data_IF_529680361215
#
_entry.id   IF_529680361215
#
_cell.length_a   1.000
_cell.length_b   1.000
_cell.length_c   1.000
_cell.angle_alpha   90.00
_cell.angle_beta   90.00
_cell.angle_gamma   90.00
#
_symmetry.space_group_name_H-M   'P 1'
#
loop_
_entity.id
_entity.type
_entity.pdbx_description
1 polymer ?
#
# COMPACT_ATOMS: atom_id res chain seq x y z
N UNK A 1 -18.62 -5.63 -6.49
CA UNK A 1 -18.61 -4.03 -5.72
C UNK A 1 -17.49 -3.93 -5.17
N UNK A 2 -16.60 -3.34 -5.15
CA UNK A 2 -15.11 -3.27 -4.40
C UNK A 2 -15.01 -1.19 -4.48
N UNK A 3 -14.86 -1.33 -2.90
CA UNK A 3 -14.30 -0.09 -2.77
C UNK A 3 -12.60 0.34 -3.10
N UNK A 4 -12.62 1.56 -3.94
CA UNK A 4 -11.04 1.88 -4.04
C UNK A 4 -10.37 2.01 -2.80
N UNK A 5 -8.87 1.83 -3.27
CA UNK A 5 -7.70 1.29 -2.05
C UNK A 5 -7.42 2.81 -1.89
N UNK A 6 -6.49 3.13 -1.40
CA UNK A 6 -5.61 4.32 -1.27
C UNK A 6 -4.83 4.45 -2.69
N UNK A 7 -3.92 3.74 -2.89
CA UNK A 7 -3.80 3.58 -4.17
C UNK A 7 -4.30 3.98 -6.23
N UNK A 8 -5.42 3.10 -5.84
CA UNK A 8 -6.81 3.48 -6.81
C UNK A 8 -7.29 4.69 -6.44
N UNK A 9 -7.08 5.32 -5.08
CA UNK A 9 -7.50 7.03 -5.31
C UNK A 9 -6.87 8.10 -5.48
N UNK A 10 -4.96 7.38 -5.34
CA UNK A 10 -4.18 8.20 -6.07
C UNK A 10 -3.98 8.35 -7.66
N UNK A 11 -4.20 7.41 -8.17
CA UNK A 11 -4.28 7.26 -9.64
C UNK A 11 -5.96 8.06 -10.33
N UNK A 12 -7.12 7.44 -9.53
CA UNK A 12 -8.27 8.71 -9.84
C UNK A 12 -7.65 10.10 -9.71
N UNK A 13 -6.81 10.67 -8.96
CA UNK A 13 -6.54 12.21 -8.45
C UNK A 13 -5.52 12.68 -10.16
N UNK A 14 -4.61 11.89 -10.09
CA UNK A 14 -3.54 12.29 -11.36
C UNK A 14 -4.93 12.05 -12.62
N UNK A 15 -5.97 11.34 -12.63
CA UNK A 15 -6.67 11.41 -13.96
C UNK A 15 -7.09 12.54 -13.67
N UNK A 16 -7.80 12.96 -12.58
CA UNK A 16 -8.52 13.84 -12.45
C UNK A 16 -8.39 15.64 -12.25
N UNK A 17 -6.66 15.20 -12.35
CA UNK A 17 -5.95 16.98 -12.40
C UNK A 17 -5.30 16.97 -13.70
N UNK A 18 -5.21 15.54 -14.41
CA UNK A 18 -4.45 15.79 -15.88
C UNK A 18 -6.31 15.73 -16.96
N UNK A 19 -7.30 15.90 -16.40
CA UNK A 19 -8.58 15.86 -16.63
C UNK A 19 -8.51 17.71 -16.41
N UNK A 20 -8.76 17.94 -15.49
CA UNK A 20 -8.91 19.81 -14.90
C UNK A 20 -7.85 20.51 -16.20
N UNK A 21 -6.90 19.95 -16.11
CA UNK A 21 -6.01 20.95 -17.09
C UNK A 21 -6.26 20.87 -18.31
N UNK A 22 -7.32 19.42 -18.70
CA UNK A 22 -7.30 19.77 -20.37
C UNK A 22 -9.06 20.53 -20.20
N UNK A 23 -9.42 20.85 -19.05
CA UNK A 23 -11.01 21.51 -18.70
C UNK A 23 -12.33 20.50 -19.11
N UNK A 24 -12.23 19.10 -19.09
CA UNK A 24 -13.05 18.16 -18.47
C UNK A 24 -13.01 18.29 -17.24
N UNK A 25 -14.18 17.61 -17.12
CA UNK A 25 -14.94 17.47 -15.97
C UNK A 25 -14.28 16.26 -15.35
N UNK A 26 -14.22 15.78 -13.98
CA UNK A 26 -13.84 15.10 -13.44
C UNK A 26 -14.62 13.92 -13.40
N UNK A 27 -14.03 12.54 -13.40
CA UNK A 27 -14.59 11.07 -13.43
C UNK A 27 -14.57 10.92 -12.15
N UNK A 28 -15.73 9.91 -11.88
CA UNK A 28 -16.02 9.35 -10.79
C UNK A 28 -15.90 8.18 -10.45
N UNK A 29 -15.55 7.29 -9.56
CA UNK A 29 -15.50 5.87 -9.15
C UNK A 29 -16.79 5.15 -8.79
N UNK A 30 -16.65 3.97 -10.10
CA UNK A 30 -18.33 3.42 -10.06
C UNK A 30 -17.63 1.90 -9.42
N UNK A 31 -18.28 1.25 -8.27
CA UNK A 31 -17.93 0.34 -7.42
C UNK A 31 -17.89 -1.43 -8.47
N UNK A 32 -18.74 -0.86 -9.29
CA UNK A 32 -18.85 -2.49 -10.39
C UNK A 32 -17.57 -1.90 -11.40
N UNK A 33 -17.61 -1.00 -11.55
CA UNK A 33 -16.06 -0.59 -12.58
C UNK A 33 -14.83 -1.42 -11.55
N UNK A 34 -14.46 -1.05 -10.69
CA UNK A 34 -13.53 -0.80 -9.55
C UNK A 34 -13.11 -3.00 -9.66
N UNK A 35 -14.53 -3.65 -9.16
CA UNK A 35 -14.23 -4.60 -9.33
C UNK A 35 -13.74 -5.55 -10.58
N UNK A 36 -14.59 -4.74 -11.60
CA UNK A 36 -14.20 -5.57 -13.22
C UNK A 36 -12.43 -4.77 -13.06
N UNK A 37 -11.97 -4.29 -12.52
CA UNK A 37 -10.52 -3.53 -12.82
C UNK A 37 -9.71 -4.51 -12.19
N UNK A 38 -10.17 -4.70 -10.79
CA UNK A 38 -8.99 -5.07 -9.99
C UNK A 38 -9.17 -6.94 -10.37
N UNK A 39 -10.50 -7.21 -10.73
CA UNK A 39 -10.22 -8.72 -11.51
C UNK A 39 -9.66 -8.93 -12.90
N UNK A 40 -9.54 -8.15 -13.66
CA UNK A 40 -8.90 -8.67 -14.51
C UNK A 40 -7.51 -8.25 -14.37
N UNK A 41 -7.02 -6.99 -13.48
CA UNK A 41 -5.41 -6.53 -13.43
C UNK A 41 -4.45 -8.32 -12.33
N UNK A 42 -5.83 -8.71 -11.48
CA UNK A 42 -5.56 -9.75 -11.02
C UNK A 42 -5.59 -11.48 -11.53
N UNK A 43 -6.08 -11.25 -12.38
CA UNK A 43 -6.28 -12.17 -13.87
C UNK A 43 -4.79 -12.04 -14.67
N UNK A 44 -4.72 -11.10 -14.75
CA UNK A 44 -3.31 -10.95 -16.41
C UNK A 44 -1.91 -11.60 -15.06
N UNK A 45 -1.73 -10.83 -13.92
CA UNK A 45 -1.12 -11.34 -13.07
C UNK A 45 -1.04 -12.91 -12.70
N UNK A 46 -2.07 -13.51 -12.45
CA UNK A 46 -2.25 -15.08 -12.56
C UNK A 46 -2.39 -16.20 -13.31
N UNK A 47 -2.42 -15.44 -15.01
CA UNK A 47 -1.95 -16.26 -15.92
C UNK A 47 -1.12 -15.74 -16.62
N UNK A 48 -0.22 -14.82 -15.95
CA UNK A 48 1.05 -14.60 -16.81
C UNK A 48 0.85 -13.84 -18.50
N UNK A 49 -0.31 -13.26 -18.28
CA UNK A 49 -1.07 -12.50 -19.79
C UNK A 49 -0.73 -11.12 -19.53
N UNK A 50 -0.49 -10.36 -20.84
CA UNK A 50 -0.75 -8.87 -20.48
C UNK A 50 -1.76 -8.55 -21.39
N UNK A 51 -3.21 -8.20 -21.59
CA UNK A 51 -3.95 -8.15 -22.55
C UNK A 51 -5.16 -7.66 -22.40
N UNK A 52 -5.95 -6.80 -22.70
CA UNK A 52 -7.44 -6.11 -23.17
C UNK A 52 -8.17 -7.56 -23.26
N UNK A 53 -7.71 -8.28 -24.06
CA UNK A 53 -9.01 -9.54 -23.64
C UNK A 53 -8.72 -10.75 -22.83
N UNK A 54 -9.43 -10.93 -21.90
CA UNK A 54 -9.23 -11.65 -20.47
C UNK A 54 -10.12 -12.98 -20.68
N UNK A 55 -10.06 -13.59 -20.02
CA UNK A 55 -10.36 -14.65 -19.20
C UNK A 55 -11.68 -15.26 -20.70
N UNK A 56 -11.53 -16.51 -21.20
CA UNK A 56 -12.69 -17.11 -21.96
C UNK A 56 -12.86 -15.99 -23.22
N UNK A 57 -12.25 -15.03 -23.16
CA UNK A 57 -12.42 -14.05 -24.99
C UNK A 57 -13.22 -12.96 -24.42
N UNK A 58 -13.23 -12.55 -23.25
CA UNK A 58 -14.45 -11.73 -22.77
C UNK A 58 -13.54 -10.00 -23.38
N UNK A 59 -13.91 -9.56 -23.63
CA UNK A 59 -14.05 -7.70 -23.92
C UNK A 59 -13.91 -7.17 -22.12
N UNK A 60 -13.44 -5.95 -22.37
CA UNK A 60 -13.27 -5.03 -21.10
C UNK A 60 -14.79 -4.76 -20.54
N UNK A 61 -15.72 -4.37 -22.10
CA UNK A 61 -17.41 -4.20 -21.85
C UNK A 61 -18.20 -5.68 -20.83
N UNK A 62 -17.61 -6.64 -21.44
CA UNK A 62 -18.06 -8.29 -20.83
C UNK A 62 -17.66 -7.84 -19.60
N UNK A 63 -16.62 -7.73 -19.04
CA UNK A 63 -16.34 -7.98 -17.72
C UNK A 63 -16.57 -6.78 -17.09
N UNK A 64 -16.97 -5.20 -17.34
CA UNK A 64 -17.89 -4.52 -16.62
C UNK A 64 -19.62 -5.16 -16.59
N UNK A 65 -19.87 -5.62 -17.24
CA UNK A 65 -21.13 -6.21 -17.12
C UNK A 65 -21.28 -7.03 -16.56
N UNK A 66 -20.35 -8.33 -16.28
CA UNK A 66 -20.43 -9.40 -15.28
C UNK A 66 -19.96 -8.77 -14.07
N UNK A 67 -19.35 -7.96 -13.94
CA UNK A 67 -19.01 -6.91 -12.56
C UNK A 67 -20.45 -6.16 -11.99
N UNK A 68 -21.53 -6.53 -12.95
CA UNK A 68 -22.88 -5.60 -12.50
C UNK A 68 -22.94 -4.27 -12.92
N UNK A 69 -22.20 -3.74 -13.85
CA UNK A 69 -22.40 -2.14 -14.40
C UNK A 69 -23.52 -2.56 -15.37
N UNK A 70 -24.29 -1.85 -15.34
CA UNK A 70 -25.68 -1.80 -16.45
C UNK A 70 -24.86 -0.29 -17.26
N UNK A 71 -24.93 -1.30 -18.43
CA UNK A 71 -24.63 -0.34 -19.87
C UNK A 71 -26.46 0.26 -20.18
N UNK A 72 -26.68 1.02 -20.15
CA UNK A 72 -28.49 1.40 -20.84
C UNK A 72 -28.45 2.88 -21.34
N UNK A 73 -29.60 3.14 -22.37
CA UNK A 73 -29.61 4.13 -22.71
C UNK A 73 -28.37 4.66 -23.88
N UNK A 74 -27.90 6.03 -23.36
CA UNK A 74 -26.50 6.49 -24.30
C UNK A 74 -25.24 5.98 -23.26
N UNK A 75 -24.74 5.14 -23.67
CA UNK A 75 -23.01 4.61 -23.10
C UNK A 75 -22.16 4.86 -23.98
N UNK A 76 -20.76 4.12 -23.24
CA UNK A 76 -19.84 4.42 -24.15
C UNK A 76 -18.67 3.64 -22.98
N UNK A 77 -17.62 3.22 -23.11
CA UNK A 77 -16.80 2.56 -22.24
C UNK A 77 -15.65 2.31 -22.79
N UNK A 78 -14.57 2.50 -22.35
CA UNK A 78 -12.89 1.89 -22.99
C UNK A 78 -12.00 1.58 -21.80
N UNK A 79 -11.28 1.09 -22.08
CA UNK A 79 -9.99 0.37 -21.30
C UNK A 79 -8.65 0.85 -21.38
N UNK A 80 -7.94 0.80 -20.39
CA UNK A 80 -6.19 1.31 -20.12
C UNK A 80 -5.81 0.27 -18.95
N UNK A 81 -4.49 -0.43 -19.97
CA UNK A 81 -3.75 -1.18 -18.56
C UNK A 81 -2.22 -0.66 -19.06
N UNK A 82 -1.64 -1.25 -17.82
CA UNK A 82 -0.07 -0.80 -18.15
C UNK A 82 0.32 -2.50 -16.80
N UNK A 83 1.93 -2.09 -16.97
CA UNK A 83 2.34 -2.46 -15.53
C UNK A 83 4.00 -2.25 -15.67
N UNK A 84 4.21 -2.21 -14.44
CA UNK A 84 5.98 -2.32 -14.18
C UNK A 84 6.19 -3.43 -13.17
N UNK A 85 7.79 -3.69 -13.36
CA UNK A 85 8.44 -3.95 -11.79
C UNK A 85 8.40 -3.09 -11.04
N UNK A 86 7.77 -3.52 -9.82
CA UNK A 86 7.95 -2.54 -8.21
C UNK A 86 9.42 -2.14 -8.19
N UNK A 87 9.32 -0.58 -8.23
CA UNK A 87 10.76 -0.34 -8.36
C UNK A 87 10.42 0.89 -6.67
N UNK A 88 11.69 1.41 -6.31
CA UNK A 88 11.92 2.42 -5.39
C UNK A 88 11.64 2.34 -4.06
N UNK A 89 11.36 2.64 -3.33
CA UNK A 89 10.73 2.88 -1.94
C UNK A 89 10.01 1.98 -1.38
N UNK A 90 9.97 1.25 -0.08
CA UNK A 90 8.79 0.98 0.18
C UNK A 90 7.53 1.33 -0.33
N UNK A 91 6.47 0.63 -0.37
CA UNK A 91 4.84 0.92 -1.14
C UNK A 91 5.08 0.93 -3.02
N UNK A 92 4.01 1.27 -3.18
CA UNK A 92 3.74 1.40 -4.57
C UNK A 92 3.26 2.58 -4.91
N UNK A 93 2.87 3.70 -4.48
CA UNK A 93 2.54 4.71 -4.61
C UNK A 93 3.67 5.50 -5.86
N UNK A 94 4.89 5.07 -5.68
CA UNK A 94 5.54 6.29 -6.62
C UNK A 94 5.59 5.14 -7.99
N UNK A 95 5.23 4.01 -7.95
CA UNK A 95 4.98 3.36 -8.95
C UNK A 95 3.21 3.29 -9.58
N UNK A 96 2.70 3.65 -8.55
CA UNK A 96 1.38 4.38 -9.54
C UNK A 96 1.44 5.54 -9.98
N UNK A 97 2.46 6.86 -9.72
CA UNK A 97 2.47 7.67 -10.65
C UNK A 97 3.59 7.53 -11.98
N UNK A 98 4.24 6.48 -11.59
CA UNK A 98 5.00 6.37 -12.78
C UNK A 98 3.97 5.25 -14.22
N UNK A 99 3.08 4.29 -13.54
CA UNK A 99 2.16 3.99 -14.88
C UNK A 99 1.43 5.25 -15.01
N UNK A 100 0.94 5.91 -14.71
CA UNK A 100 0.00 7.35 -14.61
C UNK A 100 0.53 7.74 -15.58
N UNK A 101 2.05 8.61 -15.59
CA UNK A 101 2.93 9.22 -16.65
C UNK A 101 3.11 8.41 -17.40
N UNK A 102 2.94 6.97 -17.71
CA UNK A 102 3.37 6.20 -18.74
C UNK A 102 1.76 6.24 -19.45
N UNK A 103 1.29 5.56 -19.10
CA UNK A 103 -0.26 5.66 -19.63
C UNK A 103 -0.59 7.43 -20.34
N UNK A 104 -0.28 8.56 -20.16
CA UNK A 104 -0.66 9.70 -20.23
C UNK A 104 0.63 10.09 -21.64
N UNK A 105 2.02 9.10 -21.75
CA UNK A 105 2.66 9.44 -22.58
C UNK A 105 2.42 8.84 -24.04
N UNK A 106 1.19 7.61 -23.13
CA UNK A 106 0.94 6.60 -25.16
C UNK A 106 -0.58 7.72 -25.45
N UNK A 107 -0.02 7.97 -26.64
CA UNK A 107 -1.54 8.41 -27.00
C UNK A 107 -3.11 8.02 -27.41
N UNK A 108 -2.95 6.26 -27.48
CA UNK A 108 -3.75 5.86 -27.20
C UNK A 108 -4.68 6.02 -25.49
N UNK A 109 -3.62 5.69 -24.69
CA UNK A 109 -4.20 5.54 -23.73
C UNK A 109 -4.54 6.84 -23.33
N UNK A 110 -3.51 8.13 -23.02
CA UNK A 110 -4.14 9.66 -23.14
C UNK A 110 -5.51 9.85 -23.27
N UNK A 111 -5.92 9.30 -24.97
CA UNK A 111 -7.03 9.62 -25.51
C UNK A 111 -8.05 9.09 -24.75
N UNK A 112 -8.13 8.18 -23.77
CA UNK A 112 -9.28 7.51 -23.13
C UNK A 112 -9.66 8.05 -21.24
N UNK A 113 -8.17 8.34 -21.01
CA UNK A 113 -7.82 9.69 -20.09
C UNK A 113 -8.76 10.69 -19.92
N UNK A 114 -8.34 11.72 -21.38
CA UNK A 114 -9.13 12.56 -21.75
C UNK A 114 -10.07 12.52 -22.81
N UNK A 115 -10.97 11.44 -22.26
CA UNK A 115 -12.10 11.78 -23.45
C UNK A 115 -13.20 11.92 -22.47
N UNK A 116 -13.95 12.94 -22.84
CA UNK A 116 -15.39 13.83 -22.47
C UNK A 116 -16.22 12.64 -22.57
N UNK A 117 -16.19 11.42 -23.09
CA UNK A 117 -17.46 10.21 -23.47
C UNK A 117 -17.64 9.36 -22.25
N UNK A 118 -16.99 9.94 -21.18
CA UNK A 118 -16.78 9.03 -19.89
C UNK A 118 -17.56 10.21 -18.72
N UNK A 119 -18.42 9.65 -17.35
CA UNK A 119 -18.30 10.12 -16.53
C UNK A 119 -17.91 9.42 -15.41
N UNK A 120 -17.31 7.79 -15.72
CA UNK A 120 -17.08 6.59 -14.15
C UNK A 120 -15.75 6.12 -15.11
N UNK A 121 -15.49 5.64 -13.86
CA UNK A 121 -14.34 4.79 -14.28
C UNK A 121 -14.08 3.98 -13.11
N UNK A 122 -13.43 2.89 -12.91
CA UNK A 122 -12.97 1.91 -11.56
C UNK A 122 -11.37 1.83 -12.34
N UNK A 123 -10.69 1.43 -11.39
CA UNK A 123 -9.44 0.92 -10.99
C UNK A 123 -9.01 0.27 -10.28
N UNK A 124 -8.01 -0.93 -10.41
CA UNK A 124 -7.40 -1.88 -10.10
C UNK A 124 -6.32 -2.16 -10.28
N UNK A 125 -5.57 -1.87 -9.10
CA UNK A 125 -4.29 -1.48 -9.05
C UNK A 125 -3.60 -3.02 -7.89
N UNK A 126 -3.18 -3.82 -8.27
CA UNK A 126 -2.53 -5.12 -7.90
C UNK A 126 -1.10 -5.09 -8.20
N UNK A 127 -0.33 -6.05 -7.11
CA UNK A 127 1.17 -6.40 -6.96
C UNK A 127 0.98 -8.17 -7.44
N UNK A 128 1.95 -8.76 -7.61
CA UNK A 128 2.05 -9.96 -7.87
C UNK A 128 3.41 -10.34 -8.98
N UNK A 129 4.01 -11.43 -8.81
CA UNK A 129 4.45 -11.78 -9.97
C UNK A 129 3.73 -11.93 -11.53
N UNK A 130 4.97 -11.70 -11.93
CA UNK A 130 4.61 -11.37 -13.82
C UNK A 130 6.09 -11.00 -14.39
N UNK A 131 6.48 -12.86 -15.24
CA UNK A 131 7.22 -12.79 -15.89
C UNK A 131 8.28 -13.46 -15.28
N UNK A 132 8.46 -13.46 -13.65
CA UNK A 132 9.35 -14.10 -13.07
C UNK A 132 9.63 -12.21 -12.08
N UNK A 133 9.11 -11.08 -12.27
CA UNK A 133 9.65 -9.81 -12.05
C UNK A 133 8.62 -9.40 -10.42
N UNK A 134 9.09 -9.11 -9.48
CA UNK A 134 7.57 -8.60 -8.58
C UNK A 134 7.15 -7.25 -9.41
N UNK A 135 5.96 -7.56 -9.63
CA UNK A 135 5.07 -6.11 -10.59
C UNK A 135 4.11 -5.58 -10.13
N UNK A 136 4.11 -4.48 -10.36
CA UNK A 136 2.44 -3.59 -10.07
C UNK A 136 1.70 -3.30 -11.66
N UNK A 137 1.06 -4.17 -11.37
CA UNK A 137 -0.34 -3.78 -12.70
C UNK A 137 -1.58 -3.03 -12.55
N UNK A 138 -1.88 -1.94 -13.36
CA UNK A 138 -3.49 -1.34 -13.10
C UNK A 138 -4.07 -1.78 -14.05
N UNK A 139 -5.33 -2.01 -14.34
CA UNK A 139 -6.39 -1.76 -15.66
C UNK A 139 -7.57 -0.21 -15.09
N UNK A 140 -7.89 0.51 -16.44
CA UNK A 140 -8.77 1.51 -15.65
C UNK A 140 -9.60 0.83 -16.96
N UNK A 141 -10.85 1.20 -16.05
CA UNK A 141 -12.28 0.96 -16.68
C UNK A 141 -13.03 2.09 -16.95
N UNK A 142 -12.84 2.77 -18.06
CA UNK A 142 -13.93 4.23 -18.17
C UNK A 142 -15.27 3.62 -18.80
N UNK A 143 -16.01 4.57 -18.35
CA UNK A 143 -17.66 4.28 -19.07
C UNK A 143 -18.49 5.44 -18.62
N UNK A 144 -19.88 5.54 -19.59
CA UNK A 144 -20.95 6.26 -19.21
C UNK A 144 -22.00 5.28 -19.22
N UNK A 145 -23.02 5.92 -18.84
CA UNK A 145 -24.18 4.76 -18.91
C UNK A 145 -25.71 6.01 -18.96
N UNK A 146 -26.70 5.72 -19.20
CA UNK A 146 -27.49 6.18 -18.67
C UNK A 146 -28.79 5.76 -17.61
N UNK A 147 -28.17 4.64 -17.22
CA UNK A 147 -27.78 3.11 -16.49
C UNK A 147 -28.21 4.11 -14.85
N UNK A 148 -28.60 3.46 -13.45
CA UNK A 148 -28.28 3.74 -12.37
C UNK A 148 -26.50 3.23 -12.47
N UNK A 149 -26.22 3.88 -11.42
CA UNK A 149 -24.36 3.66 -11.01
C UNK A 149 -24.25 3.28 -9.62
N UNK A 150 -23.58 2.80 -8.80
CA UNK A 150 -23.02 2.73 -7.88
C UNK A 150 -21.86 3.09 -7.39
N UNK A 151 -21.61 4.69 -7.04
CA UNK A 151 -20.51 5.12 -6.92
C UNK A 151 -19.86 4.67 -5.69
N UNK A 152 -18.53 4.96 -5.54
CA UNK A 152 -17.86 4.70 -4.11
C UNK A 152 -17.86 6.66 -4.05
N UNK A 153 -18.12 6.60 -2.88
CA UNK A 153 -18.94 7.93 -2.11
C UNK A 153 -17.70 8.01 -1.09
N UNK A 154 -16.41 7.43 -1.01
CA UNK A 154 -15.45 7.49 0.00
C UNK A 154 -16.18 7.58 1.23
N UNK A 155 -16.70 6.56 1.84
CA UNK A 155 -17.00 6.27 3.19
C UNK A 155 -15.85 5.87 3.50
N UNK A 156 -14.30 5.57 3.79
CA UNK A 156 -13.90 6.85 4.68
C UNK A 156 -13.52 8.45 3.64
N UNK A 157 -14.13 9.59 4.78
CA UNK A 157 -14.10 10.79 4.35
C UNK A 157 -12.50 11.39 3.79
N UNK A 158 -12.52 12.31 2.72
CA UNK A 158 -11.32 13.04 2.63
C UNK A 158 -10.81 13.81 4.11
N UNK A 159 -10.27 13.44 4.97
CA UNK A 159 -9.50 13.40 6.11
C UNK A 159 -8.46 14.01 5.11
N UNK A 160 -7.75 15.33 5.54
CA UNK A 160 -6.23 15.26 4.89
C UNK A 160 -5.41 13.89 5.72
N UNK A 161 -4.84 13.55 4.89
CA UNK A 161 -4.19 12.27 5.99
C UNK A 161 -3.42 12.72 7.01
N UNK A 162 -3.17 11.81 7.56
CA UNK A 162 -2.75 12.44 9.34
C UNK A 162 -1.75 11.19 9.89
N UNK A 163 -0.64 11.55 9.38
CA UNK A 163 0.59 10.57 9.65
C UNK A 163 0.26 9.49 10.98
N UNK A 164 0.33 8.32 11.38
CA UNK A 164 0.41 7.53 12.04
C UNK A 164 1.05 7.99 13.41
N UNK A 165 0.49 7.52 14.54
CA UNK A 165 0.94 8.13 15.76
C UNK A 165 1.47 6.50 16.66
N UNK A 166 2.80 6.50 16.69
CA UNK A 166 3.55 5.56 17.77
C UNK A 166 3.75 5.72 19.01
N UNK A 167 3.00 5.11 19.63
CA UNK A 167 4.08 4.80 21.33
C UNK A 167 4.87 3.92 21.28
N UNK A 168 5.90 3.77 22.20
CA UNK A 168 6.29 2.67 22.35
C UNK A 168 7.14 2.75 24.20
N UNK A 169 6.71 1.45 24.77
CA UNK A 169 7.43 1.89 25.63
C UNK A 169 9.22 1.49 26.06
N UNK A 170 9.65 1.22 27.14
CA UNK A 170 10.91 1.54 27.45
C UNK A 170 10.83 -0.40 27.41
N UNK A 171 11.83 -0.74 27.01
CA UNK A 171 11.93 -2.24 27.19
C UNK A 171 13.40 -2.98 27.96
N UNK A 172 12.91 -3.74 29.59
CA UNK A 172 14.24 -4.39 30.08
C UNK A 172 13.99 -6.11 29.38
N UNK A 173 15.40 -6.46 29.39
CA UNK A 173 16.05 -7.63 29.22
C UNK A 173 17.08 -8.06 29.90
N UNK A 174 16.95 -9.28 29.99
CA UNK A 174 18.44 -10.24 30.93
C UNK A 174 19.89 -9.86 30.53
N UNK A 175 20.45 -9.81 31.05
CA UNK A 175 22.07 -9.49 30.38
C UNK A 175 22.66 -11.05 30.55
N UNK A 176 22.30 -11.84 31.46
CA UNK A 176 22.61 -13.08 31.77
C UNK A 176 21.91 -14.11 31.90
N UNK A 177 20.78 -13.67 32.07
CA UNK A 177 19.51 -15.44 32.04
C UNK A 177 19.51 -15.69 30.23
N UNK A 178 19.28 -17.20 30.38
CA UNK A 178 18.87 -17.23 28.67
C UNK A 178 17.81 -17.30 28.13
N UNK A 179 16.44 -16.86 29.61
CA UNK A 179 14.69 -16.90 28.91
C UNK A 179 14.65 -15.35 29.07
N UNK A 180 15.44 -14.49 29.61
CA UNK A 180 15.39 -12.98 29.07
C UNK A 180 16.04 -12.26 27.92
N UNK A 181 16.96 -12.89 27.41
CA UNK A 181 17.52 -12.01 26.56
C UNK A 181 17.14 -10.99 25.20
N UNK A 182 16.13 -11.48 25.04
CA UNK A 182 14.83 -10.97 23.80
C UNK A 182 13.37 -10.42 24.27
N UNK A 183 13.15 -9.80 23.71
CA UNK A 183 12.16 -8.85 23.87
C UNK A 183 11.13 -8.68 22.55
N UNK A 184 9.75 -9.59 22.35
CA UNK A 184 9.13 -9.16 21.08
C UNK A 184 8.52 -7.39 21.13
N UNK A 185 8.89 -6.47 20.06
CA UNK A 185 8.59 -5.32 19.87
C UNK A 185 6.71 -4.93 20.19
N UNK A 186 6.38 -5.98 19.82
CA UNK A 186 5.06 -6.04 19.47
C UNK A 186 4.06 -5.33 20.71
N UNK A 187 4.92 -6.34 22.22
CA UNK A 187 4.20 -6.74 22.92
C UNK A 187 4.53 -5.07 23.97
N UNK A 188 5.33 -3.87 23.22
CA UNK A 188 5.86 -2.72 24.18
C UNK A 188 5.15 -0.95 23.10
N UNK A 189 4.59 -1.80 21.63
CA UNK A 189 4.23 -0.80 20.59
C UNK A 189 2.97 -0.94 20.31
N UNK A 190 2.16 0.67 20.69
CA UNK A 190 1.05 0.73 20.68
C UNK A 190 0.82 2.10 18.98
N UNK A 191 0.56 1.64 18.26
CA UNK A 191 0.84 2.24 17.02
C UNK A 191 -1.21 2.10 16.77
N UNK A 192 -1.16 3.49 16.34
CA UNK A 192 -2.48 4.17 15.39
C UNK A 192 -2.65 4.82 14.43
N UNK A 193 -3.59 5.14 13.98
CA UNK A 193 -3.98 6.26 12.73
C UNK A 193 -4.69 7.27 13.26
N UNK A 194 -4.60 8.46 13.30
CA UNK A 194 -6.16 9.20 13.94
C UNK A 194 -7.29 9.51 12.48
N UNK A 195 -7.11 9.17 11.32
CA UNK A 195 -8.04 8.48 10.25
C UNK A 195 -8.45 7.28 10.29
N UNK A 196 -7.84 6.86 10.89
CA UNK A 196 -8.24 4.93 11.05
C UNK A 196 -7.38 4.32 9.69
N UNK A 197 -6.42 4.72 8.72
CA UNK A 197 -5.83 4.01 7.77
C UNK A 197 -5.25 3.09 8.64
N UNK A 198 -5.09 1.78 7.87
CA UNK A 198 -4.05 0.65 8.08
C UNK A 198 -2.68 0.97 8.28
N UNK A 199 -1.80 0.80 9.16
CA UNK A 199 -0.29 0.73 9.53
C UNK A 199 0.23 -0.51 8.15
N UNK A 200 0.62 -0.15 7.49
CA UNK A 200 1.21 -0.87 6.54
C UNK A 200 2.58 -1.36 6.37
N UNK A 201 4.07 -0.42 7.36
CA UNK A 201 5.20 -0.66 7.41
C UNK A 201 5.63 0.10 9.00
N UNK A 202 6.04 -0.69 9.03
CA UNK A 202 7.27 -0.14 10.21
C UNK A 202 8.57 0.07 9.97
N UNK A 203 9.43 0.89 10.85
CA UNK A 203 10.51 1.39 10.23
C UNK A 203 11.18 0.94 11.90
N UNK A 204 12.39 0.38 11.98
CA UNK A 204 13.40 0.43 12.89
C UNK A 204 14.90 1.13 12.41
N UNK A 205 15.34 1.71 13.69
CA UNK A 205 16.53 2.41 13.81
C UNK A 205 17.44 2.14 14.75
N UNK A 206 18.80 1.84 15.00
CA UNK A 206 19.61 1.66 15.91
C UNK A 206 20.83 2.61 15.75
N UNK A 207 20.81 3.74 16.32
CA UNK A 207 22.24 4.84 15.67
C UNK A 207 23.23 4.37 17.08
N UNK A 208 22.51 4.61 18.11
CA UNK A 208 23.46 4.49 19.15
C UNK A 208 23.40 3.10 20.39
N UNK A 209 22.93 1.82 19.58
CA UNK A 209 22.81 0.68 20.22
C UNK A 209 23.56 0.05 19.24
N UNK A 210 24.27 -1.27 19.82
CA UNK A 210 24.90 -2.63 19.16
C UNK A 210 24.06 -3.51 18.05
N UNK A 211 23.35 -3.53 17.28
CA UNK A 211 22.32 -3.55 16.24
C UNK A 211 21.50 -4.93 17.49
N UNK A 212 20.89 -4.45 18.02
CA UNK A 212 19.84 -4.88 18.86
C UNK A 212 18.37 -5.37 18.26
N UNK A 213 17.78 -5.07 17.15
CA UNK A 213 16.92 -5.43 16.34
C UNK A 213 17.47 -6.66 15.74
N UNK A 214 16.49 -7.91 15.43
CA UNK A 214 16.41 -8.81 14.90
C UNK A 214 14.90 -9.61 14.38
N UNK A 215 14.93 -9.80 13.35
CA UNK A 215 13.51 -10.62 12.76
C UNK A 215 14.08 -12.08 12.46
N UNK A 216 13.39 -12.77 13.31
CA UNK A 216 13.06 -14.18 12.99
C UNK A 216 13.14 -14.53 11.93
N UNK A 217 13.79 -15.74 11.71
CA UNK A 217 14.12 -16.31 10.21
C UNK A 217 15.52 -15.19 9.88
N UNK A 218 15.62 -13.90 9.54
CA UNK A 218 17.16 -13.45 9.18
C UNK A 218 18.02 -12.68 9.40
N UNK A 219 17.50 -13.18 10.94
CA UNK A 219 18.66 -13.23 11.87
C UNK A 219 19.21 -11.61 12.10
N UNK A 220 19.99 -11.02 12.66
CA UNK A 220 20.21 -9.74 13.47
C UNK A 220 20.47 -8.67 11.61
N UNK A 221 19.64 -7.81 12.37
CA UNK A 221 19.56 -6.88 11.56
C UNK A 221 20.32 -6.12 11.52
N UNK A 222 20.82 -4.79 10.56
CA UNK A 222 21.56 -3.63 10.05
C UNK A 222 20.47 -2.52 10.16
N UNK A 223 19.73 -1.73 11.01
CA UNK A 223 19.13 -0.85 11.26
C UNK A 223 19.93 0.58 11.73
N UNK A 224 21.24 0.65 11.31
CA UNK A 224 21.86 1.70 11.53
C UNK A 224 21.13 2.73 10.80
N UNK A 225 21.07 2.89 9.67
CA UNK A 225 20.34 3.90 8.71
C UNK A 225 19.08 4.00 8.43
N UNK A 226 17.98 2.84 9.44
CA UNK A 226 16.78 2.73 9.51
C UNK A 226 16.52 1.26 8.62
N UNK A 227 15.68 0.13 9.09
CA UNK A 227 15.28 -0.69 8.55
C UNK A 227 13.50 -1.16 8.46
N UNK A 228 12.98 -1.39 7.40
CA UNK A 228 11.77 -1.07 7.34
C UNK A 228 11.44 -2.61 7.03
N UNK A 229 10.04 -3.23 7.27
CA UNK A 229 9.63 -4.43 7.84
C UNK A 229 8.02 -3.73 7.40
N UNK A 230 7.25 -4.85 6.97
CA UNK A 230 5.81 -4.68 6.62
C UNK A 230 5.57 -4.89 8.19
N UNK A 231 4.26 -4.42 8.12
CA UNK A 231 3.22 -4.81 9.30
C UNK A 231 2.52 -6.37 9.76
N UNK A 232 2.76 -6.77 9.00
CA UNK A 232 2.44 -8.26 9.23
C UNK A 232 3.41 -9.24 9.86
N UNK A 233 5.05 -8.68 9.24
CA UNK A 233 6.34 -9.08 10.14
C UNK A 233 6.55 -8.83 11.22
N UNK A 234 5.91 -8.05 12.09
CA UNK A 234 6.25 -7.29 13.19
C UNK A 234 6.29 -8.06 14.50
N UNK A 235 5.28 -9.39 14.37
CA UNK A 235 5.15 -10.07 15.54
C UNK A 235 6.39 -10.99 15.34
N UNK A 236 7.04 -11.31 14.42
CA UNK A 236 8.29 -11.65 14.16
C UNK A 236 10.14 -10.79 15.15
N UNK A 237 9.52 -9.46 14.68
CA UNK A 237 10.47 -8.60 15.20
C UNK A 237 11.05 -8.58 16.66
N UNK A 238 12.19 -8.31 17.44
CA UNK A 238 12.45 -8.88 18.11
C UNK A 238 13.60 -7.90 18.60
N UNK A 239 13.56 -6.91 20.10
CA UNK A 239 14.56 -6.60 20.23
C UNK A 239 15.69 -7.84 21.14
N UNK A 240 17.23 -7.69 21.00
CA UNK A 240 18.36 -8.60 21.98
C UNK A 240 18.99 -7.79 23.12
N UNK A 241 19.44 -8.44 23.84
CA UNK A 241 20.09 -7.81 24.85
C UNK A 241 21.44 -7.26 24.59
N UNK A 242 21.88 -6.42 24.95
CA UNK A 242 23.48 -5.81 24.54
C UNK A 242 24.33 -6.77 25.13
N UNK A 243 25.59 -7.12 24.97
CA UNK A 243 26.87 -7.83 25.48
C UNK A 243 27.25 -7.64 26.44
N UNK A 244 27.05 -6.02 26.97
CA UNK A 244 27.62 -5.31 28.10
C UNK A 244 26.23 -5.06 28.80
N UNK A 245 25.74 -4.90 30.05
CA UNK A 245 24.63 -4.09 30.75
C UNK A 245 24.96 -2.79 30.51
N UNK A 246 23.82 -2.00 30.59
CA UNK A 246 23.31 -0.99 30.38
C UNK A 246 22.13 -0.23 29.48
N UNK A 247 22.02 1.37 29.23
CA UNK A 247 20.94 1.26 28.25
C UNK A 247 21.61 1.96 26.95
N UNK A 248 20.52 1.31 25.88
CA UNK A 248 20.35 1.67 24.54
C UNK A 248 19.75 2.43 23.77
N UNK A 249 19.68 3.58 22.88
CA UNK A 249 18.53 4.08 22.72
C UNK A 249 18.39 3.63 21.64
N UNK A 250 17.21 2.70 20.88
CA UNK A 250 16.46 2.85 19.70
C UNK A 250 15.17 3.23 19.04
N UNK A 251 15.09 3.27 18.11
CA UNK A 251 13.79 3.92 17.43
C UNK A 251 12.72 3.43 16.54
N UNK A 252 11.48 3.83 16.70
CA UNK A 252 10.54 2.95 15.74
C UNK A 252 10.38 3.74 15.54
N UNK A 253 8.83 3.89 13.92
CA UNK A 253 8.07 3.96 13.51
C UNK A 253 7.40 3.66 11.99
N UNK A 254 5.79 3.85 12.23
CA UNK A 254 4.87 3.33 11.45
C UNK A 254 4.72 3.95 10.19
N UNK A 255 4.33 3.67 9.86
CA UNK A 255 3.62 4.29 8.22
C UNK A 255 2.14 3.44 7.36
N UNK A 256 1.37 4.81 7.26
CA UNK A 256 0.24 4.02 6.76
C UNK A 256 0.28 3.45 5.00
N UNK A 257 1.55 3.70 4.48
CA UNK A 257 1.87 3.78 2.83
C UNK A 257 1.97 5.13 2.49
N UNK A 258 1.04 6.34 3.27
CA UNK A 258 1.29 7.87 2.29
C UNK A 258 2.22 8.82 3.50
N UNK A 259 2.18 8.39 4.58
CA UNK A 259 3.43 9.64 5.44
C UNK A 259 3.66 8.30 6.48
N UNK A 260 5.06 9.22 6.84
CA UNK A 260 5.50 8.38 8.25
C UNK A 260 5.16 8.95 9.73
N UNK A 261 5.46 8.52 10.45
CA UNK A 261 5.24 8.86 12.21
C UNK A 261 6.66 9.47 12.01
N UNK A 262 6.33 10.39 13.29
CA UNK A 262 7.42 10.48 14.28
C UNK A 262 7.98 9.87 14.58
N UNK A 263 9.73 9.48 14.80
CA UNK A 263 10.69 8.54 15.29
C UNK A 263 10.25 8.37 17.00
N UNK A 264 9.27 7.55 17.18
CA UNK A 264 8.93 7.03 18.48
C UNK A 264 10.35 6.78 19.11
N UNK A 265 11.59 7.90 20.03
CA UNK A 265 12.53 6.77 20.66
C UNK A 265 12.13 5.80 22.24
N UNK A 266 12.71 5.06 22.59
CA UNK A 266 12.65 4.06 23.31
C UNK A 266 14.08 3.34 24.28
N UNK A 267 14.41 3.12 25.07
CA UNK A 267 15.45 2.60 25.89
C UNK A 267 15.42 0.96 26.03
N UNK A 268 16.41 0.40 25.29
CA UNK A 268 16.83 -0.93 25.80
C UNK A 268 17.31 -0.84 27.17
N UNK A 269 17.11 -1.62 28.44
CA UNK A 269 17.45 -1.75 29.68
C UNK A 269 18.46 -3.43 29.63
N UNK A 270 19.59 -3.59 29.06
CA UNK A 270 20.52 -4.44 29.47
C UNK A 270 20.49 -4.82 31.42
N UNK A 271 20.06 -5.45 31.93
CA UNK A 271 20.23 -5.14 33.11
C UNK A 271 20.65 -6.87 33.79
N UNK A 272 21.23 -7.06 35.24
CA UNK A 272 21.35 -8.56 35.70
C UNK A 272 20.28 -9.22 36.17
N UNK A 273 20.81 -10.59 35.83
CA UNK A 273 19.59 -11.72 36.33
C UNK A 273 18.95 -11.50 37.58
N UNK A 274 19.89 -10.97 38.88
CA UNK A 274 19.08 -10.46 39.62
C UNK A 274 17.81 -8.60 39.58
N UNK A 275 18.46 -8.41 39.03
CA UNK A 275 17.32 -7.15 38.74
C UNK A 275 15.95 -7.29 37.53
N UNK A 276 16.36 -8.49 36.56
CA UNK A 276 15.51 -9.11 35.92
C UNK A 276 14.00 -9.23 36.40
N UNK A 277 14.67 -10.26 37.91
CA UNK A 277 13.32 -10.82 38.53
C UNK A 277 12.65 -10.00 39.89
N UNK A 278 13.42 -8.96 39.97
CA UNK A 278 13.21 -8.11 40.90
C UNK A 278 11.38 -7.43 40.50
#
# INVERSE_FOLDING_TARGET
MTLASKVERLMLDLINDARADAGLDPLVLALDLNTSAEDHSSWMLRTDTFSHTGAGGSSAGDRMEDAGFVFSGSWSWGENIAWQSERGSTGIADDVRNLFTSLMNSAGHRANILSASYDYVGIGVERGDFGGWDAVMVTQNFASTGGAVARDTGAATSSVNAAPVVEMADITVSGETWKGRKAKVEKYLDASDPDGDEIVYYEVRDQQGRHNFKLKGDGVINARDGYVIDADELSRLVVRRDGALGDSRLEIRASDGDDWSDWAAFTLHTVSADDYFA
#
